data_IF_646022723762
#
_entry.id   IF_646022723762
#
_cell.length_a   1.000
_cell.length_b   1.000
_cell.length_c   1.000
_cell.angle_alpha   90.00
_cell.angle_beta   90.00
_cell.angle_gamma   90.00
#
_symmetry.space_group_name_H-M   'P 1'
#
loop_
_entity.id
_entity.type
_entity.pdbx_description
1 polymer ?
#
# COMPACT_ATOMS: atom_id res chain seq x y z
N UNK A 1 33.51 11.21 -60.58
CA UNK A 1 32.04 11.27 -60.69
C UNK A 1 31.48 11.63 -61.85
N UNK A 2 30.69 10.67 -62.66
CA UNK A 2 30.50 11.61 -64.45
C UNK A 2 29.32 10.60 -64.59
N UNK A 3 29.06 9.40 -63.90
CA UNK A 3 27.77 8.33 -64.68
C UNK A 3 26.55 8.66 -64.17
N UNK A 4 26.28 10.03 -63.17
CA UNK A 4 24.97 10.33 -62.87
C UNK A 4 24.56 11.36 -63.94
N UNK A 5 25.42 11.55 -65.01
CA UNK A 5 24.71 12.67 -65.58
C UNK A 5 23.90 12.05 -66.77
N UNK A 6 23.83 10.96 -67.37
CA UNK A 6 23.06 10.37 -68.19
C UNK A 6 21.87 9.79 -68.00
N UNK A 7 20.84 10.17 -68.71
CA UNK A 7 19.75 9.95 -68.49
C UNK A 7 19.07 8.45 -68.21
N UNK A 8 19.85 7.81 -69.40
CA UNK A 8 20.00 6.31 -69.46
C UNK A 8 20.48 5.40 -68.52
N UNK A 9 21.48 5.63 -67.84
CA UNK A 9 22.17 5.47 -66.86
C UNK A 9 21.61 5.18 -65.33
N UNK A 10 20.59 6.35 -65.00
CA UNK A 10 20.02 6.51 -64.36
C UNK A 10 18.40 5.34 -64.09
N UNK A 11 17.69 5.61 -65.47
CA UNK A 11 16.72 4.81 -65.57
C UNK A 11 16.84 3.23 -65.28
N UNK A 12 18.31 2.81 -65.42
CA UNK A 12 18.85 1.36 -65.17
C UNK A 12 18.89 1.23 -63.43
N UNK A 13 19.85 2.14 -63.08
CA UNK A 13 19.78 2.34 -61.69
C UNK A 13 18.26 2.35 -60.64
N UNK A 14 17.08 2.88 -60.96
CA UNK A 14 16.05 2.62 -60.68
C UNK A 14 14.99 1.46 -60.96
N UNK A 15 15.48 0.98 -62.27
CA UNK A 15 15.10 -0.36 -62.50
C UNK A 15 15.85 -1.79 -61.39
N UNK A 16 16.87 -1.52 -61.31
CA UNK A 16 17.46 -2.01 -60.74
C UNK A 16 17.15 -2.19 -59.10
N UNK A 17 17.46 -0.79 -58.52
CA UNK A 17 16.64 -0.55 -56.97
C UNK A 17 15.25 -0.87 -57.21
N UNK A 18 14.18 -0.50 -57.82
CA UNK A 18 12.80 -1.71 -57.93
C UNK A 18 12.94 -2.66 -57.88
N UNK A 19 13.98 -3.37 -58.55
CA UNK A 19 14.38 -5.16 -58.51
C UNK A 19 14.73 -5.93 -57.08
N UNK A 20 15.76 -4.67 -56.56
CA UNK A 20 16.22 -5.02 -54.89
C UNK A 20 15.06 -4.89 -54.30
N UNK A 21 14.37 -4.14 -54.08
CA UNK A 21 13.46 -3.74 -53.59
C UNK A 21 12.20 -4.60 -53.54
N UNK A 22 11.72 -5.34 -54.64
CA UNK A 22 10.38 -6.32 -54.59
C UNK A 22 11.10 -7.14 -54.79
N UNK A 23 12.32 -7.92 -54.49
CA UNK A 23 12.65 -9.38 -54.75
C UNK A 23 13.51 -9.60 -52.85
N UNK A 24 14.08 -8.38 -52.44
CA UNK A 24 15.12 -8.61 -51.38
C UNK A 24 14.03 -7.85 -50.11
N UNK A 25 13.71 -6.81 -50.26
CA UNK A 25 12.59 -6.47 -48.76
C UNK A 25 10.76 -6.62 -48.73
N UNK A 26 10.55 -6.85 -49.95
CA UNK A 26 9.20 -7.31 -50.36
C UNK A 26 9.10 -8.67 -49.52
N UNK A 27 10.01 -9.59 -49.79
CA UNK A 27 9.83 -10.75 -49.04
C UNK A 27 10.48 -11.14 -47.94
N UNK A 28 11.12 -10.30 -47.28
CA UNK A 28 11.81 -10.36 -45.58
C UNK A 28 10.52 -9.75 -45.34
N UNK A 29 9.98 -8.54 -45.75
CA UNK A 29 8.68 -8.11 -45.01
C UNK A 29 7.37 -8.84 -44.83
N UNK A 30 6.89 -9.49 -45.96
CA UNK A 30 6.13 -10.40 -45.83
C UNK A 30 6.20 -11.92 -45.13
N UNK A 31 7.43 -12.25 -44.83
CA UNK A 31 8.20 -13.29 -43.96
C UNK A 31 8.07 -12.53 -42.49
N UNK A 32 8.27 -11.09 -42.12
CA UNK A 32 8.35 -10.92 -41.17
C UNK A 32 7.26 -10.62 -40.06
N UNK A 33 6.07 -10.43 -41.53
CA UNK A 33 4.55 -10.06 -40.79
C UNK A 33 4.11 -11.88 -41.58
N UNK A 34 4.25 -12.37 -41.47
CA UNK A 34 4.71 -13.68 -41.75
C UNK A 34 4.36 -14.81 -40.97
N UNK A 35 5.11 -13.94 -39.76
CA UNK A 35 5.50 -15.24 -38.52
C UNK A 35 4.27 -15.12 -37.27
N UNK A 36 3.67 -16.36 -37.60
CA UNK A 36 2.63 -16.96 -36.67
C UNK A 36 3.32 -17.58 -35.52
N UNK A 37 2.80 -17.52 -34.41
CA UNK A 37 3.22 -18.20 -33.30
C UNK A 37 1.92 -18.28 -32.51
N UNK A 38 1.73 -19.20 -31.78
CA UNK A 38 0.91 -19.86 -30.97
C UNK A 38 0.95 -19.07 -29.28
N UNK A 39 -0.69 -19.08 -29.06
CA UNK A 39 -0.73 -17.96 -27.96
C UNK A 39 -2.15 -19.08 -27.02
N UNK A 40 -2.30 -18.99 -25.79
CA UNK A 40 -3.46 -19.12 -25.20
C UNK A 40 -4.67 -18.18 -25.41
N UNK A 41 -5.75 -18.46 -25.80
CA UNK A 41 -7.04 -17.43 -25.61
C UNK A 41 -7.84 -18.02 -24.81
N UNK A 42 -8.82 -16.87 -24.87
CA UNK A 42 -9.67 -16.83 -23.70
C UNK A 42 -11.23 -17.62 -24.61
N UNK A 43 -11.84 -18.71 -23.86
CA UNK A 43 -12.93 -19.02 -24.70
C UNK A 43 -14.34 -19.19 -24.09
N UNK A 44 -14.37 -18.88 -22.74
CA UNK A 44 -15.56 -18.80 -21.25
C UNK A 44 -15.55 -17.41 -20.65
N UNK A 45 -16.20 -17.05 -20.49
CA UNK A 45 -15.75 -15.52 -19.08
C UNK A 45 -14.93 -16.64 -17.95
N UNK A 46 -14.29 -15.65 -17.37
CA UNK A 46 -13.14 -15.81 -16.41
C UNK A 46 -12.81 -14.38 -15.49
N UNK A 47 -13.48 -14.35 -14.40
CA UNK A 47 -13.49 -13.73 -13.30
C UNK A 47 -12.39 -13.55 -12.61
N UNK A 48 -12.31 -12.34 -12.51
CA UNK A 48 -10.86 -12.16 -11.62
C UNK A 48 -11.44 -13.32 -9.82
N UNK A 49 -10.30 -13.66 -9.46
CA UNK A 49 -10.39 -14.50 -8.57
C UNK A 49 -10.21 -16.55 -8.65
N UNK A 50 -11.12 -16.47 -10.21
CA UNK A 50 -11.64 -17.54 -10.72
C UNK A 50 -10.16 -18.80 -11.26
N UNK A 51 -10.69 -19.77 -10.85
CA UNK A 51 -9.11 -20.59 -11.27
C UNK A 51 -9.46 -21.18 -13.08
N UNK A 52 -8.58 -20.69 -13.53
CA UNK A 52 -8.28 -21.09 -15.16
C UNK A 52 -8.39 -22.38 -15.23
N UNK A 53 -9.73 -23.25 -15.74
CA UNK A 53 -9.76 -24.49 -16.15
C UNK A 53 -9.24 -24.79 -17.63
N UNK A 54 -8.98 -25.93 -18.16
CA UNK A 54 -8.48 -26.27 -19.54
C UNK A 54 -9.94 -25.74 -20.54
N UNK A 55 -11.28 -26.05 -20.19
CA UNK A 55 -12.24 -25.62 -20.81
C UNK A 55 -12.51 -24.46 -20.96
N UNK A 56 -11.81 -23.50 -19.94
CA UNK A 56 -11.92 -21.96 -20.48
C UNK A 56 -11.01 -20.87 -21.66
N UNK A 57 -9.80 -21.65 -21.81
CA UNK A 57 -8.84 -21.47 -22.22
C UNK A 57 -8.43 -22.16 -23.89
N UNK A 58 -8.11 -21.86 -24.44
CA UNK A 58 -7.43 -22.63 -26.27
C UNK A 58 -6.27 -22.00 -26.72
N UNK A 59 -5.60 -23.03 -27.14
CA UNK A 59 -4.32 -22.31 -28.30
C UNK A 59 -4.63 -22.12 -29.75
N UNK A 60 -4.34 -20.91 -29.89
CA UNK A 60 -4.85 -20.43 -31.50
C UNK A 60 -3.44 -19.89 -32.10
N UNK A 61 -3.16 -19.84 -33.25
CA UNK A 61 -2.48 -19.58 -33.96
C UNK A 61 -2.87 -18.10 -34.49
N UNK A 62 -1.88 -17.15 -34.09
CA UNK A 62 -1.77 -15.83 -34.00
C UNK A 62 -1.09 -14.77 -34.88
N UNK A 63 -0.75 -13.80 -35.57
CA UNK A 63 0.54 -13.14 -36.18
C UNK A 63 1.23 -12.07 -35.07
N UNK A 64 2.53 -12.72 -34.76
CA UNK A 64 3.36 -12.60 -33.63
C UNK A 64 3.37 -11.01 -33.84
N UNK A 65 3.28 -10.18 -35.40
CA UNK A 65 3.20 -8.76 -35.33
C UNK A 65 2.15 -7.68 -33.82
N UNK A 66 3.01 -6.90 -33.35
CA UNK A 66 2.60 -6.16 -32.33
C UNK A 66 1.65 -7.05 -30.90
N UNK A 67 2.29 -8.67 -30.44
CA UNK A 67 1.77 -9.63 -30.09
C UNK A 67 2.38 -9.07 -28.51
N UNK A 68 1.95 -8.71 -27.26
CA UNK A 68 2.98 -8.25 -25.73
C UNK A 68 3.91 -9.57 -25.95
N UNK A 69 4.60 -9.00 -25.29
CA UNK A 69 5.76 -10.35 -24.97
C UNK A 69 5.38 -10.85 -23.85
N UNK A 70 4.93 -10.81 -22.89
CA UNK A 70 4.45 -11.99 -22.22
C UNK A 70 3.22 -12.31 -22.15
N UNK A 71 2.59 -12.47 -23.49
CA UNK A 71 1.73 -13.58 -23.67
C UNK A 71 2.26 -15.17 -23.43
N UNK A 72 1.29 -15.71 -23.06
CA UNK A 72 1.44 -17.01 -22.55
C UNK A 72 1.17 -17.76 -23.63
N UNK A 73 1.72 -18.46 -24.13
CA UNK A 73 2.29 -19.69 -25.75
C UNK A 73 1.64 -21.24 -24.90
N UNK A 74 1.79 -21.55 -23.72
CA UNK A 74 1.08 -22.90 -23.37
C UNK A 74 0.24 -22.52 -22.28
N UNK A 75 -0.81 -23.75 -22.66
CA UNK A 75 -2.15 -23.69 -21.82
C UNK A 75 -1.83 -24.03 -20.42
N UNK A 76 -0.26 -25.05 -20.47
CA UNK A 76 0.03 -25.80 -18.89
C UNK A 76 0.35 -24.51 -18.17
N UNK A 77 0.89 -23.57 -18.24
CA UNK A 77 1.20 -22.15 -17.71
C UNK A 77 -0.25 -21.34 -17.42
N UNK A 78 -1.55 -21.41 -17.93
CA UNK A 78 -2.53 -20.91 -17.54
C UNK A 78 -3.21 -21.51 -16.84
N UNK A 79 -3.09 -22.72 -16.84
CA UNK A 79 -4.10 -24.15 -16.67
C UNK A 79 -3.62 -24.34 -14.59
N UNK A 80 -4.74 -24.06 -14.09
CA UNK A 80 -4.61 -24.50 -12.43
C UNK A 80 -4.15 -22.85 -11.70
N UNK A 81 -3.55 -21.42 -12.71
CA UNK A 81 -3.63 -20.78 -11.86
C UNK A 81 -5.45 -20.02 -11.97
N UNK A 82 -5.04 -18.34 -11.47
CA UNK A 82 -5.84 -17.85 -10.92
C UNK A 82 -5.98 -16.60 -11.82
N UNK A 83 -6.95 -16.07 -11.91
CA UNK A 83 -7.39 -14.43 -12.85
C UNK A 83 -7.15 -13.65 -12.31
N UNK A 84 -6.50 -12.50 -12.19
CA UNK A 84 -6.02 -11.27 -11.66
C UNK A 84 -7.14 -10.15 -11.90
N UNK A 85 -7.43 -10.21 -13.21
CA UNK A 85 -8.44 -9.31 -13.68
C UNK A 85 -9.58 -10.33 -14.32
N UNK A 86 -10.85 -10.06 -14.91
CA UNK A 86 -11.45 -10.52 -15.39
C UNK A 86 -11.13 -9.99 -17.29
N UNK A 87 -11.38 -11.56 -17.78
CA UNK A 87 -10.90 -11.80 -18.98
C UNK A 87 -12.26 -12.49 -19.77
N UNK A 88 -13.06 -11.88 -21.16
CA UNK A 88 -14.12 -12.48 -21.69
C UNK A 88 -13.34 -13.15 -23.01
N UNK A 89 -14.11 -14.20 -23.46
CA UNK A 89 -14.04 -14.48 -24.92
C UNK A 89 -13.12 -13.90 -25.84
N UNK A 90 -12.13 -14.24 -26.13
CA UNK A 90 -10.97 -13.41 -27.31
C UNK A 90 -10.45 -12.65 -26.67
N UNK A 91 -9.86 -12.91 -25.37
CA UNK A 91 -8.65 -12.50 -24.94
C UNK A 91 -7.45 -12.83 -24.77
N UNK A 92 -6.46 -12.18 -24.66
CA UNK A 92 -4.89 -13.05 -25.07
C UNK A 92 -4.86 -12.85 -23.42
N UNK A 93 -4.09 -14.37 -22.74
CA UNK A 93 -3.73 -14.42 -21.51
C UNK A 93 -2.44 -13.53 -21.57
N UNK A 94 -1.98 -12.91 -20.47
CA UNK A 94 -0.02 -11.98 -20.43
C UNK A 94 -0.57 -12.87 -19.32
N UNK A 95 1.25 -13.17 -18.95
CA UNK A 95 1.78 -13.44 -17.37
C UNK A 95 1.42 -12.46 -16.31
N UNK A 96 0.94 -11.13 -16.33
CA UNK A 96 0.42 -10.24 -15.96
C UNK A 96 -1.07 -10.63 -15.32
N UNK A 97 -2.12 -11.21 -15.94
CA UNK A 97 -3.23 -11.28 -15.94
C UNK A 97 -3.49 -12.76 -14.74
N UNK A 98 -2.68 -13.86 -14.69
CA UNK A 98 -2.54 -14.44 -13.86
C UNK A 98 -1.61 -14.88 -12.55
N UNK A 99 -2.06 -15.41 -11.96
CA UNK A 99 -1.56 -15.50 -10.14
C UNK A 99 -1.18 -16.91 -9.56
N UNK A 100 -0.14 -17.76 -9.74
CA UNK A 100 -0.26 -18.87 -8.47
C UNK A 100 -1.19 -19.05 -7.00
N UNK A 101 -1.83 -17.90 -6.88
CA UNK A 101 -2.32 -18.29 -5.70
C UNK A 101 -3.66 -17.51 -6.24
N UNK A 102 -4.62 -17.55 -5.89
CA UNK A 102 -6.29 -16.63 -5.64
C UNK A 102 -6.11 -15.46 -5.46
N UNK A 103 -6.52 -14.94 -6.31
CA UNK A 103 -6.75 -13.41 -6.43
C UNK A 103 -7.92 -13.09 -5.44
N UNK A 104 -7.58 -13.85 -4.36
CA UNK A 104 -8.57 -14.04 -3.63
C UNK A 104 -9.14 -12.61 -2.82
N UNK A 105 -10.37 -12.37 -2.84
CA UNK A 105 -10.84 -11.41 -1.77
C UNK A 105 -10.00 -11.66 -0.61
N UNK A 106 -9.63 -11.01 0.10
CA UNK A 106 -8.76 -11.03 1.55
C UNK A 106 -7.07 -11.97 1.21
N UNK A 107 -6.78 -11.41 -0.41
CA UNK A 107 -5.41 -11.62 -0.65
C UNK A 107 -3.98 -11.17 0.33
N UNK A 108 -4.24 -9.67 0.41
CA UNK A 108 -3.67 -8.97 2.06
C UNK A 108 -3.58 -9.87 3.04
N UNK A 109 -4.51 -10.86 3.56
CA UNK A 109 -4.40 -11.63 4.80
C UNK A 109 -3.82 -12.64 4.53
N UNK A 110 -3.20 -13.27 3.29
CA UNK A 110 -2.39 -14.63 3.07
C UNK A 110 -0.65 -14.51 3.44
N UNK A 111 -1.01 -13.14 3.43
CA UNK A 111 0.38 -12.30 3.11
C UNK A 111 1.26 -12.43 4.87
N UNK A 112 0.17 -12.80 5.69
CA UNK A 112 0.67 -12.65 7.01
C UNK A 112 2.25 -13.72 7.20
N UNK A 113 3.03 -12.95 8.16
CA UNK A 113 3.56 -14.39 8.57
C UNK A 113 3.95 -15.02 9.69
N UNK A 114 3.13 -13.88 10.68
CA UNK A 114 3.22 -14.30 11.98
C UNK A 114 3.94 -13.00 12.78
N UNK A 115 4.71 -12.04 12.35
CA UNK A 115 5.41 -11.18 12.63
C UNK A 115 4.60 -9.82 13.15
N UNK A 116 3.09 -9.82 12.12
CA UNK A 116 2.31 -8.65 11.80
C UNK A 116 0.83 -9.46 11.99
N UNK A 117 0.14 -9.02 12.83
CA UNK A 117 -1.24 -9.09 12.80
C UNK A 117 -2.65 -8.15 11.99
N UNK A 118 -3.27 -8.59 11.48
CA UNK A 118 -4.88 -7.86 10.92
C UNK A 118 -5.50 -7.44 12.07
N UNK A 119 -6.03 -6.38 12.59
CA UNK A 119 -6.98 -5.95 13.19
C UNK A 119 -7.79 -5.14 12.39
N UNK A 120 -9.33 -5.15 12.75
CA UNK A 120 -10.36 -4.58 12.31
C UNK A 120 -10.83 -3.69 13.70
N UNK A 121 -11.01 -2.35 13.15
CA UNK A 121 -11.38 -1.08 14.03
C UNK A 121 -12.72 -0.73 13.80
N UNK A 122 -13.91 0.24 14.45
CA UNK A 122 -15.33 0.15 13.78
C UNK A 122 -14.96 2.15 13.58
N UNK A 123 -15.09 2.26 12.35
CA UNK A 123 -15.19 3.55 12.05
C UNK A 123 -17.15 3.96 12.43
N UNK A 124 -17.15 4.57 13.98
CA UNK A 124 -18.25 5.02 14.40
C UNK A 124 -18.97 5.89 13.60
N UNK A 125 -18.14 7.02 13.10
CA UNK A 125 -18.86 7.86 12.49
C UNK A 125 -17.87 8.11 11.01
N UNK A 126 -18.80 8.72 9.97
CA UNK A 126 -18.31 8.98 8.75
C UNK A 126 -16.83 9.20 8.52
N UNK A 127 -16.75 11.00 10.12
CA UNK A 127 -15.43 11.51 10.08
C UNK A 127 -14.45 10.96 10.15
N UNK A 128 -14.54 10.02 10.85
CA UNK A 128 -13.59 9.01 11.53
C UNK A 128 -12.66 8.27 10.63
N UNK A 129 -13.53 7.32 9.42
CA UNK A 129 -12.82 7.09 8.64
C UNK A 129 -12.11 8.22 7.43
N UNK A 130 -12.42 8.94 7.60
CA UNK A 130 -11.74 10.26 6.30
C UNK A 130 -12.90 10.08 5.72
N UNK A 131 -14.17 10.04 5.34
CA UNK A 131 -15.50 9.80 4.95
C UNK A 131 -15.63 8.65 3.76
N UNK A 132 -15.28 7.48 4.62
CA UNK A 132 -14.68 6.65 3.70
C UNK A 132 -14.30 6.43 2.61
N UNK A 133 -13.17 7.16 2.20
CA UNK A 133 -12.29 7.15 1.51
C UNK A 133 -11.17 6.84 1.56
N UNK A 134 -10.67 6.14 2.95
CA UNK A 134 -9.59 5.18 2.89
C UNK A 134 -9.49 3.60 2.20
N UNK A 135 -8.32 3.68 1.48
CA UNK A 135 -7.92 2.27 0.60
C UNK A 135 -6.71 1.44 0.98
N UNK A 136 -7.27 0.37 0.99
CA UNK A 136 -5.64 -0.50 1.10
C UNK A 136 -4.34 -0.18 0.33
N UNK A 137 -3.08 0.01 1.23
CA UNK A 137 -2.46 0.20 1.09
C UNK A 137 -1.82 2.14 1.63
N UNK A 138 -3.29 2.84 2.37
CA UNK A 138 -3.00 4.07 2.90
C UNK A 138 -2.34 3.55 3.62
N UNK A 139 -1.31 4.41 3.99
CA UNK A 139 -1.11 4.69 5.77
C UNK A 139 -1.72 6.12 6.25
N UNK A 140 -2.02 5.42 7.74
CA UNK A 140 -2.65 6.35 8.61
C UNK A 140 -2.08 6.49 9.67
N UNK A 141 -2.13 7.70 10.13
CA UNK A 141 -1.99 7.55 12.07
C UNK A 141 -3.23 7.42 12.94
N UNK A 142 -3.33 6.82 13.94
CA UNK A 142 -4.50 6.78 14.84
C UNK A 142 -4.88 7.59 16.25
N UNK A 143 -5.80 8.62 15.39
CA UNK A 143 -5.72 9.54 16.91
C UNK A 143 -6.53 9.00 18.08
N UNK A 144 -6.24 9.04 19.07
CA UNK A 144 -6.99 8.60 20.47
C UNK A 144 -7.29 9.44 21.08
N UNK A 145 -8.57 10.09 20.83
CA UNK A 145 -9.04 10.82 22.22
C UNK A 145 -8.72 9.74 23.72
N UNK A 146 -8.05 10.32 24.42
CA UNK A 146 -8.14 9.57 26.38
C UNK A 146 -6.92 8.46 26.03
N UNK A 147 -6.39 8.84 25.20
CA UNK A 147 -5.24 6.98 25.01
C UNK A 147 -4.81 7.22 26.69
N UNK A 148 -4.96 5.97 27.69
CA UNK A 148 -3.75 5.85 28.55
C UNK A 148 -4.57 6.57 29.56
N UNK A 149 -5.88 6.79 29.56
CA UNK A 149 -6.67 7.88 30.67
C UNK A 149 -6.15 8.84 31.03
N UNK A 150 -5.53 9.59 30.27
CA UNK A 150 -4.32 11.17 30.54
C UNK A 150 -5.64 12.16 30.07
N UNK A 151 -7.17 12.19 29.63
CA UNK A 151 -7.57 13.08 29.67
C UNK A 151 -7.14 14.05 28.00
N UNK A 152 -6.74 13.02 27.29
CA UNK A 152 -5.55 14.56 26.19
C UNK A 152 -5.99 13.33 24.81
N UNK A 153 -6.14 14.58 23.70
CA UNK A 153 -6.08 13.75 22.62
C UNK A 153 -4.88 13.70 21.90
N UNK A 154 -4.12 12.09 21.96
CA UNK A 154 -3.05 12.82 20.85
C UNK A 154 -2.67 11.17 20.14
N UNK A 155 -2.02 11.61 19.04
CA UNK A 155 -1.36 10.10 18.54
C UNK A 155 -0.81 9.45 19.01
N UNK A 156 -0.94 8.17 19.84
CA UNK A 156 -0.04 6.98 19.88
C UNK A 156 1.38 6.85 19.33
N UNK A 157 2.56 7.15 20.20
CA UNK A 157 3.80 6.74 19.49
C UNK A 157 3.80 5.44 18.45
N UNK A 158 3.14 4.39 19.38
CA UNK A 158 2.76 3.39 18.31
C UNK A 158 2.06 3.23 17.61
N UNK A 159 1.28 4.29 16.91
CA UNK A 159 0.01 4.22 16.17
C UNK A 159 0.19 5.36 15.08
N UNK A 160 1.47 5.72 14.92
CA UNK A 160 1.62 6.94 14.07
C UNK A 160 1.35 7.05 12.53
N UNK A 161 2.36 5.90 11.99
CA UNK A 161 2.15 4.95 10.80
C UNK A 161 1.74 3.25 10.45
N UNK A 162 0.62 3.29 10.21
CA UNK A 162 -0.18 1.96 10.11
C UNK A 162 -0.69 1.88 8.89
N UNK A 163 -0.63 0.62 8.51
CA UNK A 163 -0.53 0.58 6.84
C UNK A 163 -2.46 -0.29 7.12
N UNK A 164 -3.00 0.38 6.42
CA UNK A 164 -4.31 0.11 5.75
C UNK A 164 -4.50 -1.31 4.76
N UNK A 165 -4.86 -2.06 5.49
CA UNK A 165 -4.90 -3.53 4.87
C UNK A 165 -6.31 -3.89 3.78
N UNK A 166 -7.29 -3.22 4.69
CA UNK A 166 -8.74 -3.48 4.17
C UNK A 166 -9.83 -2.40 4.69
N UNK A 167 -10.82 -1.53 3.96
CA UNK A 167 -11.53 -1.16 4.35
C UNK A 167 -13.23 -1.72 4.01
N UNK A 168 -13.71 -2.27 4.84
CA UNK A 168 -15.14 -3.20 5.01
C UNK A 168 -16.25 -2.80 5.55
N UNK A 169 -17.58 -2.79 4.22
CA UNK A 169 -18.87 -2.37 4.79
C UNK A 169 -19.23 -2.77 5.78
N UNK A 170 -20.56 -2.73 6.45
CA UNK A 170 -21.61 -2.69 7.09
C UNK A 170 -21.84 -4.36 6.61
N UNK A 171 -22.05 -4.75 5.01
CA UNK A 171 -22.65 -6.41 4.81
C UNK A 171 -21.61 -7.28 4.82
N UNK A 172 -20.02 -6.93 5.57
CA UNK A 172 -18.86 -7.84 5.61
C UNK A 172 -18.59 -8.12 3.98
N UNK A 173 -18.41 -6.90 3.37
CA UNK A 173 -17.82 -6.92 1.50
C UNK A 173 -17.18 -5.77 2.29
N UNK A 174 -15.66 -6.11 1.12
CA UNK A 174 -14.44 -5.21 1.35
C UNK A 174 -15.34 -3.71 0.49
N UNK A 175 -15.55 -2.68 0.71
CA UNK A 175 -15.75 -1.44 0.27
C UNK A 175 -14.95 -0.53 -0.78
N UNK A 176 -13.44 -1.34 -0.98
CA UNK A 176 -12.70 -1.13 -2.11
C UNK A 176 -12.69 -2.53 -2.86
N UNK A 177 -12.78 -3.47 -3.24
CA UNK A 177 -12.65 -3.97 -4.26
C UNK A 177 -13.20 -3.79 -5.89
N UNK A 178 -13.81 -2.34 -6.00
CA UNK A 178 -14.42 -1.37 -7.36
C UNK A 178 -15.10 -2.87 -8.42
N UNK A 179 -16.14 -3.41 -7.99
CA UNK A 179 -17.05 -4.30 -8.33
C UNK A 179 -18.15 -2.92 -8.49
N UNK A 180 -18.52 -2.40 -9.54
CA UNK A 180 -19.73 -1.79 -9.70
C UNK A 180 -21.19 -2.33 -8.92
N UNK A 181 -21.28 -2.06 -7.70
CA UNK A 181 -22.54 -2.32 -7.39
C UNK A 181 -23.88 -2.05 -8.33
N UNK A 182 -24.72 -2.45 -9.12
CA UNK A 182 -25.67 -2.54 -9.77
C UNK A 182 -26.32 -0.91 -10.04
N UNK A 183 -26.72 -0.67 -8.72
CA UNK A 183 -26.80 0.75 -8.25
C UNK A 183 -25.83 1.55 -7.32
N UNK A 184 -25.40 3.03 -8.50
CA UNK A 184 -24.48 3.77 -7.43
C UNK A 184 -25.18 4.81 -6.47
N UNK A 185 -26.10 4.72 -6.44
CA UNK A 185 -27.13 4.68 -4.77
C UNK A 185 -26.58 4.09 -3.66
N UNK A 186 -26.08 2.75 -3.54
CA UNK A 186 -26.15 1.93 -2.43
C UNK A 186 -25.17 1.66 -2.42
N UNK A 187 -23.89 2.14 -2.53
CA UNK A 187 -22.55 2.00 -1.93
C UNK A 187 -22.25 2.17 -1.24
N UNK A 188 -22.44 1.10 -0.24
CA UNK A 188 -22.02 0.86 1.38
C UNK A 188 -21.53 1.71 2.01
N UNK A 189 -21.76 2.35 3.54
CA UNK A 189 -20.53 2.95 3.79
C UNK A 189 -19.60 1.83 4.47
N UNK A 190 -18.31 2.48 4.23
CA UNK A 190 -17.34 1.56 5.09
C UNK A 190 -17.69 1.81 6.80
N UNK A 191 -17.66 0.95 7.43
CA UNK A 191 -18.12 0.30 8.91
C UNK A 191 -16.63 0.14 9.55
N UNK A 192 -15.68 -0.57 9.25
CA UNK A 192 -14.85 -1.21 9.62
C UNK A 192 -13.31 -0.58 8.76
N UNK A 193 -12.56 -0.62 9.66
CA UNK A 193 -11.05 -0.06 8.60
C UNK A 193 -10.05 -1.32 9.10
N UNK A 194 -9.37 -2.47 8.23
CA UNK A 194 -8.72 -3.16 9.20
C UNK A 194 -7.14 -2.76 8.71
N UNK A 195 -6.33 -2.96 9.75
CA UNK A 195 -4.88 -2.01 9.62
C UNK A 195 -3.70 -3.49 9.89
N UNK A 196 -2.43 -3.46 9.34
CA UNK A 196 -1.36 -4.22 9.64
C UNK A 196 -0.53 -3.77 10.74
N UNK A 197 -0.62 -4.50 11.72
CA UNK A 197 0.07 -3.67 13.22
C UNK A 197 0.95 -5.20 13.79
N UNK A 198 1.62 -4.48 14.62
CA UNK A 198 2.42 -5.49 15.22
C UNK A 198 1.75 -6.15 16.73
N UNK A 199 1.72 -7.22 17.65
CA UNK A 199 0.86 -7.70 18.52
C UNK A 199 0.81 -6.53 19.20
N UNK A 200 1.55 -5.93 19.62
CA UNK A 200 1.45 -4.60 20.49
C UNK A 200 0.44 -3.69 20.53
N UNK A 201 0.87 -3.14 19.29
CA UNK A 201 0.02 -2.33 18.72
C UNK A 201 -1.55 -2.71 18.01
N UNK A 202 -1.42 -3.73 18.29
CA UNK A 202 -3.09 -4.73 17.98
C UNK A 202 -3.69 -4.63 19.33
N UNK A 203 -3.58 -4.92 20.62
CA UNK A 203 -3.50 -4.55 22.08
C UNK A 203 -3.91 -2.96 22.01
N UNK A 204 -3.40 -2.42 21.81
CA UNK A 204 -4.04 -0.72 22.03
C UNK A 204 -4.44 -0.54 21.33
N UNK A 205 -4.93 -0.72 19.61
CA UNK A 205 -5.77 -1.13 19.07
C UNK A 205 -7.59 -1.58 19.55
N UNK A 206 -7.45 -2.54 20.35
CA UNK A 206 -8.49 -3.33 20.75
C UNK A 206 -9.22 -2.49 22.19
N UNK A 207 -7.93 -1.94 23.09
CA UNK A 207 -8.22 -1.11 23.80
C UNK A 207 -9.01 0.33 23.32
N UNK A 208 -8.27 1.08 22.67
CA UNK A 208 -9.22 1.82 21.97
C UNK A 208 -10.36 1.85 21.01
N UNK A 209 -10.72 0.81 20.46
CA UNK A 209 -12.12 0.02 19.81
C UNK A 209 -13.08 -0.03 21.07
N UNK A 210 -12.47 -0.63 22.50
CA UNK A 210 -13.60 -0.74 23.69
C UNK A 210 -13.91 0.78 23.42
N UNK A 211 -13.17 1.78 24.30
CA UNK A 211 -13.54 3.20 24.62
C UNK A 211 -13.94 3.73 23.53
N UNK A 212 -13.62 3.67 21.81
CA UNK A 212 -14.89 3.11 21.08
C UNK A 212 -14.54 4.62 20.67
N UNK A 213 -13.56 5.53 20.69
CA UNK A 213 -13.07 6.96 20.09
C UNK A 213 -11.68 6.88 19.14
N UNK A 214 -12.39 6.50 18.33
CA UNK A 214 -10.94 6.40 17.63
C UNK A 214 -11.27 7.44 15.89
N UNK A 215 -10.24 8.21 15.51
CA UNK A 215 -9.85 8.79 14.38
C UNK A 215 -8.98 8.38 13.46
N UNK A 216 -9.13 7.96 12.09
CA UNK A 216 -7.66 7.64 11.47
C UNK A 216 -7.43 9.10 10.52
N UNK A 217 -6.17 9.42 10.34
CA UNK A 217 -6.15 10.43 9.68
C UNK A 217 -4.90 9.78 8.13
N UNK A 218 -5.39 10.17 7.21
CA UNK A 218 -4.39 9.68 6.05
C UNK A 218 -3.03 10.58 6.02
N UNK A 219 -2.41 9.91 6.23
CA UNK A 219 -0.67 10.29 6.13
C UNK A 219 -0.58 9.91 4.64
N UNK A 220 -0.56 8.99 4.15
CA UNK A 220 0.71 9.25 2.68
C UNK A 220 -0.30 8.05 2.01
N UNK A 221 -0.90 8.57 0.39
CA UNK A 221 -1.33 7.79 -0.59
C UNK A 221 -0.26 7.71 -1.89
N UNK A 222 -0.04 6.68 -2.39
CA UNK A 222 0.51 6.77 -3.09
C UNK A 222 1.95 5.25 -3.76
N UNK A 223 2.82 5.66 -4.26
CA UNK A 223 3.52 4.63 -4.62
C UNK A 223 3.83 3.45 -2.97
N UNK A 224 3.95 2.37 -3.41
CA UNK A 224 3.83 1.49 -2.40
C UNK A 224 5.31 1.55 -2.00
N UNK A 225 6.88 1.54 -2.61
CA UNK A 225 7.93 2.13 -1.76
C UNK A 225 7.88 2.90 -0.64
N UNK A 226 7.56 4.19 -1.08
CA UNK A 226 7.27 5.34 0.02
C UNK A 226 6.51 4.99 1.17
N UNK A 227 5.57 4.09 0.69
CA UNK A 227 4.70 3.67 2.11
C UNK A 227 5.27 2.70 2.81
N UNK A 228 6.08 2.24 2.68
CA UNK A 228 7.40 1.07 3.16
C UNK A 228 8.01 2.10 3.95
N UNK A 229 8.43 3.12 3.65
CA UNK A 229 9.27 4.29 4.29
C UNK A 229 9.10 4.40 5.84
N UNK A 230 7.06 4.73 5.25
CA UNK A 230 6.80 5.13 6.82
C UNK A 230 6.32 3.89 7.25
N UNK A 231 5.88 2.71 7.14
CA UNK A 231 6.06 1.97 8.12
C UNK A 231 7.43 1.43 8.76
N UNK A 232 8.56 1.31 8.00
CA UNK A 232 9.98 1.45 8.59
C UNK A 232 10.03 2.31 9.88
N UNK A 233 9.66 3.32 9.91
CA UNK A 233 9.98 4.93 10.79
C UNK A 233 9.50 4.13 11.70
N UNK A 234 7.78 3.74 11.25
CA UNK A 234 7.05 3.28 12.51
C UNK A 234 7.87 1.96 13.31
N UNK A 235 8.12 1.28 12.25
CA UNK A 235 9.14 0.27 13.02
C UNK A 235 10.27 0.38 14.08
N UNK A 236 11.62 1.58 13.72
CA UNK A 236 12.30 2.59 14.09
C UNK A 236 11.79 3.19 15.18
N UNK A 237 10.59 3.68 15.49
CA UNK A 237 9.96 4.20 16.89
C UNK A 237 9.85 3.11 17.58
N UNK A 238 8.54 2.05 17.14
CA UNK A 238 8.77 1.03 18.26
C UNK A 238 9.77 0.47 18.62
N UNK A 239 10.85 0.31 18.44
CA UNK A 239 12.22 -0.05 18.46
C UNK A 239 13.05 1.03 19.37
N UNK A 240 12.96 2.06 19.48
CA UNK A 240 13.35 3.25 20.42
C UNK A 240 12.25 2.77 21.97
N UNK A 241 10.77 2.94 21.56
CA UNK A 241 10.07 2.68 22.65
C UNK A 241 10.93 1.05 23.65
N UNK A 242 10.95 0.27 23.06
CA UNK A 242 11.30 -0.63 23.36
C UNK A 242 12.76 -1.33 23.96
N UNK A 243 13.71 -0.01 23.33
CA UNK A 243 15.11 -0.16 24.13
C UNK A 243 15.18 -0.03 25.81
N UNK A 244 16.09 -0.59 26.05
CA UNK A 244 16.58 -0.68 27.68
C UNK A 244 16.97 0.48 27.77
N UNK A 245 15.82 1.31 28.50
CA UNK A 245 17.09 2.74 28.76
C UNK A 245 18.47 2.34 29.04
N UNK A 246 19.38 3.01 28.67
CA UNK A 246 20.24 2.49 28.66
C UNK A 246 20.93 3.19 30.18
N UNK A 247 21.28 2.33 31.16
CA UNK A 247 21.45 2.65 32.26
C UNK A 247 22.91 4.14 32.59
N UNK A 248 22.25 5.34 32.78
CA UNK A 248 23.36 6.35 32.63
C UNK A 248 23.53 6.36 34.39
N UNK A 249 23.98 5.18 35.01
CA UNK A 249 24.02 5.46 36.46
C UNK A 249 26.12 5.54 36.60
N UNK A 250 26.52 6.56 36.63
CA UNK A 250 27.46 7.25 37.68
C UNK A 250 28.53 7.33 37.29
N UNK A 251 28.88 8.92 37.25
CA UNK A 251 30.49 9.20 37.23
C UNK A 251 30.03 10.31 37.94
N UNK A 252 30.41 9.77 39.83
CA UNK A 252 30.20 11.16 40.38
C UNK A 252 31.81 11.02 40.67
N UNK A 253 32.56 12.45 40.33
CA UNK A 253 34.08 12.82 40.60
C UNK A 253 33.13 13.46 41.19
N UNK A 254 33.84 13.52 42.85
CA UNK A 254 34.28 14.34 43.62
C UNK A 254 35.40 14.28 43.73
N UNK A 255 36.27 15.99 43.61
CA UNK A 255 37.75 16.37 44.56
C UNK A 255 37.45 17.63 43.98
N UNK A 256 37.74 18.82 45.37
CA UNK A 256 37.48 18.27 46.93
C UNK A 256 37.36 20.19 47.46
N UNK A 257 36.84 20.02 48.72
CA UNK A 257 37.11 20.96 49.95
C UNK A 257 37.38 22.09 49.87
N UNK A 258 37.60 23.16 50.78
CA UNK A 258 36.27 22.94 51.90
C UNK A 258 35.86 24.90 52.24
N UNK A 259 34.74 25.04 52.67
CA UNK A 259 34.62 26.49 53.18
C UNK A 259 33.85 26.11 54.40
N UNK A 260 34.03 26.18 55.43
CA UNK A 260 34.11 26.42 56.69
C UNK A 260 33.83 28.20 56.65
N UNK A 261 32.86 28.39 57.09
CA UNK A 261 32.31 29.87 58.32
C UNK A 261 31.23 29.84 58.48
N UNK A 262 30.66 29.47 59.54
CA UNK A 262 29.99 30.28 60.91
C UNK A 262 28.01 30.94 60.35
N UNK A 263 27.23 30.46 60.75
CA UNK A 263 26.05 31.45 61.10
C UNK A 263 25.50 31.33 62.34
N UNK A 264 26.32 32.98 62.64
CA UNK A 264 26.03 33.76 63.96
C UNK A 264 24.30 33.99 64.17
N UNK A 265 23.85 33.60 65.51
CA UNK A 265 22.94 34.16 65.82
C UNK A 265 22.75 35.84 65.65
N UNK A 266 21.30 36.13 65.17
CA UNK A 266 20.89 37.44 66.05
C UNK A 266 19.43 37.65 66.12
N UNK A 267 19.00 37.16 67.10
CA UNK A 267 17.81 37.60 67.39
C UNK A 267 17.51 39.26 68.30
N UNK A 268 16.69 39.65 67.74
CA UNK A 268 15.47 40.63 68.79
C UNK A 268 14.82 41.53 68.13
N UNK A 269 13.40 41.10 68.14
CA UNK A 269 12.02 42.01 68.97
C UNK A 269 12.39 43.40 68.87
N UNK A 270 11.31 44.02 69.21
CA UNK A 270 10.09 44.27 69.08
C UNK A 270 8.92 45.04 68.69
N UNK A 271 7.44 44.51 68.88
CA UNK A 271 6.50 45.30 69.16
C UNK A 271 6.01 46.60 68.00
N UNK A 272 4.45 47.00 67.69
CA UNK A 272 3.54 47.06 68.27
C UNK A 272 2.74 47.93 67.54
N UNK A 273 1.29 47.35 67.22
CA UNK A 273 0.20 48.11 67.32
C UNK A 273 -0.97 47.84 67.16
N UNK A 274 -2.31 47.25 68.34
CA UNK A 274 -3.71 47.51 67.96
C UNK A 274 -4.19 47.95 66.87
N UNK A 275 -5.39 47.92 66.34
CA UNK A 275 -6.78 47.13 67.09
C UNK A 275 -8.05 47.15 66.20
N UNK A 276 -8.92 46.55 66.74
CA UNK A 276 -10.65 46.39 65.95
C UNK A 276 -11.15 46.98 65.13
N UNK A 277 -12.19 46.66 64.37
CA UNK A 277 -13.61 46.80 63.73
C UNK A 277 -14.17 46.02 63.63
N UNK A 278 -14.84 45.21 64.09
CA UNK A 278 -16.37 44.57 63.27
C UNK A 278 -17.19 45.38 62.36
N UNK A 279 -17.86 44.83 61.12
CA UNK A 279 -19.22 45.57 61.35
C UNK A 279 -19.89 44.89 60.24
N UNK A 280 -21.07 43.98 59.47
CA UNK A 280 -21.86 44.10 58.83
C UNK A 280 -22.18 42.61 58.85
#
# INVERSE_FOLDING_TARGET
MSFLKNRAVIGVICIVLSLIICFAVTPLFNKAISDKTEIVRVVKEIRTGEEITADMVKTVEVGAYNLPEDVVRSTETAVGKFAYADMIPGDYIIASKIAEEPAAENAYLYSLTGEKQAISVSVKSFANGLSGKLQSGDIVSVIAPDYKKQGLTVIPPELKYVEVIAVTANSGADANTGEPSEDDKDKELPDTVTLLVTPEQSMILAELEADGNIHLSLVYRGEQKHAAEFVKAQETILEEIHAPEEETDGEAEQTGEPVETESNVQEETSESSTEESEVG
#
